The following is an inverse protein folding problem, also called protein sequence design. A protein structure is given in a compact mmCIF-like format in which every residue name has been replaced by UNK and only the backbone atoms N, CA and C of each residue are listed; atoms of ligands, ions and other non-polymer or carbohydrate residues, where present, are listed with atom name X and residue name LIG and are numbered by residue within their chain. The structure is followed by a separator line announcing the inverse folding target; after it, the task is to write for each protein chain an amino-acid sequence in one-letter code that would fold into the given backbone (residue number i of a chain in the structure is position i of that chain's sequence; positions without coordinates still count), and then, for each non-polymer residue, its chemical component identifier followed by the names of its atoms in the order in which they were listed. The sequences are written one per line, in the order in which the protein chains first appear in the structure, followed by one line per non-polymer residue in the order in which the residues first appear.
data_IF_544208294510
#
_entry.id   IF_544208294510
#
_cell.length_a   1.000
_cell.length_b   1.000
_cell.length_c   1.000
_cell.angle_alpha   90.00
_cell.angle_beta   90.00
_cell.angle_gamma   90.00
#
_symmetry.space_group_name_H-M   'P 1'
#
loop_
_entity.id
_entity.type
_entity.pdbx_description
1 polymer ?
#
# COMPACT_ATOMS: atom_id res chain seq x y z
N UNK A 1 -11.08 -10.79 31.12
CA UNK A 1 -11.45 -9.57 30.28
C UNK A 1 -12.29 -10.39 29.04
N UNK A 2 -13.40 -10.55 28.69
CA UNK A 2 -13.90 -11.80 27.56
C UNK A 2 -13.25 -10.97 26.35
N UNK A 3 -13.05 -11.88 25.50
CA UNK A 3 -12.91 -11.58 23.98
C UNK A 3 -14.21 -10.93 23.75
N UNK A 4 -14.13 -9.71 22.27
CA UNK A 4 -15.43 -9.80 21.40
C UNK A 4 -15.89 -10.89 20.70
N UNK A 5 -15.28 -11.50 20.24
CA UNK A 5 -16.08 -13.10 19.60
C UNK A 5 -16.77 -14.01 20.20
N UNK A 6 -16.22 -13.76 21.51
CA UNK A 6 -17.38 -14.57 22.13
C UNK A 6 -18.42 -13.77 23.12
N UNK A 7 -18.39 -13.06 23.14
CA UNK A 7 -19.62 -12.16 24.21
C UNK A 7 -20.27 -11.89 22.34
N UNK A 8 -19.86 -12.15 21.30
CA UNK A 8 -20.52 -12.18 20.01
C UNK A 8 -21.33 -13.69 19.77
N UNK A 9 -20.88 -14.45 20.21
CA UNK A 9 -21.15 -15.94 20.29
C UNK A 9 -22.44 -15.70 21.48
N UNK A 10 -22.32 -15.78 22.90
CA UNK A 10 -22.89 -15.56 23.68
C UNK A 10 -24.39 -14.97 23.00
N UNK A 11 -24.27 -13.53 22.67
CA UNK A 11 -25.24 -13.04 22.29
C UNK A 11 -26.22 -13.78 21.09
N UNK A 12 -25.13 -14.31 20.47
CA UNK A 12 -25.91 -15.44 19.33
C UNK A 12 -26.61 -16.28 19.79
N UNK A 13 -25.85 -16.98 20.30
CA UNK A 13 -26.72 -18.84 21.10
C UNK A 13 -27.77 -17.87 22.07
N UNK A 14 -28.21 -17.58 22.69
CA UNK A 14 -28.83 -16.50 23.46
C UNK A 14 -29.61 -16.11 22.55
N UNK A 15 -29.95 -15.90 21.79
CA UNK A 15 -30.69 -15.21 21.01
C UNK A 15 -31.36 -16.79 19.97
N UNK A 16 -30.37 -17.33 19.67
CA UNK A 16 -31.18 -18.83 18.79
C UNK A 16 -32.10 -19.77 19.95
N UNK A 17 -31.42 -19.37 21.47
CA UNK A 17 -32.32 -20.35 22.34
C UNK A 17 -33.72 -19.63 22.63
N UNK A 18 -33.44 -18.32 23.04
CA UNK A 18 -34.82 -17.59 23.19
C UNK A 18 -35.61 -17.30 22.00
N UNK A 19 -35.09 -17.74 20.84
CA UNK A 19 -36.22 -17.73 19.49
C UNK A 19 -37.27 -19.18 19.61
N UNK A 20 -36.93 -20.03 20.28
CA UNK A 20 -36.87 -21.82 20.50
C UNK A 20 -38.28 -21.41 21.58
N UNK A 21 -38.03 -20.81 23.01
CA UNK A 21 -38.71 -20.56 23.87
C UNK A 21 -40.15 -19.28 23.48
N UNK A 22 -40.91 -20.09 23.81
CA UNK A 22 -42.32 -19.16 23.55
C UNK A 22 -42.28 -18.07 25.10
N UNK A 23 -41.82 -17.79 24.49
CA UNK A 23 -41.47 -16.73 25.95
C UNK A 23 -42.28 -15.51 25.45
N UNK A 24 -42.98 -14.22 26.85
CA UNK A 24 -43.08 -13.08 26.18
C UNK A 24 -42.21 -12.51 25.94
N UNK A 25 -42.19 -11.22 24.87
CA UNK A 25 -41.65 -11.11 24.09
C UNK A 25 -40.63 -9.27 24.94
N UNK A 26 -41.36 -9.54 25.70
CA UNK A 26 -40.57 -8.11 26.74
C UNK A 26 -39.64 -8.94 27.46
N UNK A 27 -39.76 -10.44 28.15
CA UNK A 27 -38.67 -11.13 28.58
C UNK A 27 -37.14 -11.43 27.72
N UNK A 28 -37.48 -11.63 26.16
CA UNK A 28 -36.77 -11.90 25.30
C UNK A 28 -35.93 -10.55 25.24
N UNK A 29 -36.37 -9.39 25.20
CA UNK A 29 -35.77 -8.52 24.77
C UNK A 29 -34.93 -7.78 26.13
N UNK A 30 -35.57 -7.71 27.35
CA UNK A 30 -34.62 -7.38 28.39
C UNK A 30 -32.82 -8.70 28.73
N UNK A 31 -33.47 -9.55 28.53
CA UNK A 31 -32.42 -10.76 28.48
C UNK A 31 -31.34 -10.12 27.66
N UNK A 32 -31.53 -10.11 25.97
CA UNK A 32 -30.80 -9.56 24.81
C UNK A 32 -30.14 -8.49 25.02
N UNK A 33 -31.10 -7.47 25.45
CA UNK A 33 -30.38 -6.01 26.17
C UNK A 33 -28.98 -5.94 27.00
N UNK A 34 -29.39 -6.59 28.01
CA UNK A 34 -28.20 -6.84 29.32
C UNK A 34 -26.85 -7.98 28.42
N UNK A 35 -26.86 -8.86 27.38
CA UNK A 35 -26.17 -9.57 26.62
C UNK A 35 -25.15 -8.15 25.38
N UNK A 36 -26.44 -7.52 24.58
CA UNK A 36 -25.86 -6.14 23.80
C UNK A 36 -24.89 -5.12 24.60
N UNK A 37 -25.40 -5.14 25.70
CA UNK A 37 -24.41 -3.72 26.33
C UNK A 37 -22.91 -4.18 26.58
N UNK A 38 -22.69 -5.51 27.10
CA UNK A 38 -21.52 -6.06 27.40
C UNK A 38 -20.69 -5.90 25.83
N UNK A 39 -21.35 -6.29 24.60
CA UNK A 39 -20.60 -6.35 23.36
C UNK A 39 -20.23 -5.14 22.39
N UNK A 40 -21.23 -4.28 22.91
CA UNK A 40 -21.50 -2.74 22.49
C UNK A 40 -20.12 -1.62 23.21
N UNK A 41 -20.01 -2.58 24.29
CA UNK A 41 -18.81 -1.42 25.37
C UNK A 41 -17.50 -2.09 24.90
N UNK A 42 -17.50 -3.26 24.53
CA UNK A 42 -16.42 -3.82 24.06
C UNK A 42 -15.99 -3.56 22.16
N UNK A 43 -16.86 -3.44 22.30
CA UNK A 43 -16.23 -2.81 20.17
C UNK A 43 -16.69 -2.04 20.33
N UNK A 44 -16.68 -0.96 21.09
CA UNK A 44 -16.62 0.71 21.32
C UNK A 44 -15.21 0.98 21.50
N UNK A 45 -14.65 0.10 22.64
CA UNK A 45 -13.18 0.42 22.74
C UNK A 45 -12.60 -0.35 22.02
N UNK A 46 -12.99 -1.57 21.19
CA UNK A 46 -11.54 -2.02 20.29
C UNK A 46 -12.22 -0.97 19.23
N UNK A 47 -12.56 0.12 18.84
CA UNK A 47 -12.85 1.17 17.87
C UNK A 47 -12.14 2.37 18.27
N UNK A 48 -12.17 2.44 19.32
CA UNK A 48 -11.33 3.60 19.68
C UNK A 48 -10.21 3.35 19.82
N UNK A 49 -9.09 2.01 20.26
CA UNK A 49 -8.22 1.34 19.88
C UNK A 49 -7.35 1.81 18.11
N UNK A 50 -8.51 1.04 17.48
CA UNK A 50 -8.38 1.40 16.12
C UNK A 50 -8.02 2.63 15.36
N UNK A 51 -8.75 3.83 16.08
CA UNK A 51 -8.63 4.69 15.44
C UNK A 51 -7.83 5.34 16.10
N UNK A 52 -7.08 5.35 17.54
CA UNK A 52 -5.47 5.86 17.60
C UNK A 52 -4.49 5.19 17.29
N UNK A 53 -4.64 3.75 16.77
CA UNK A 53 -3.93 2.85 15.57
C UNK A 53 -3.75 3.59 14.51
N UNK A 54 -4.82 4.25 13.70
CA UNK A 54 -4.61 4.92 12.71
C UNK A 54 -4.55 6.60 12.71
N UNK A 55 -4.41 6.84 13.33
CA UNK A 55 -3.92 8.16 13.79
C UNK A 55 -2.25 8.61 13.77
N UNK A 56 -1.63 7.60 15.27
CA UNK A 56 -0.27 6.82 14.87
C UNK A 56 0.07 6.52 13.39
N UNK A 57 -0.41 6.06 12.56
CA UNK A 57 0.29 5.37 11.46
C UNK A 57 0.17 6.61 10.48
N UNK A 58 -0.74 7.79 10.61
CA UNK A 58 -0.59 8.89 10.10
C UNK A 58 0.39 9.45 10.12
N UNK A 59 0.67 10.01 11.37
CA UNK A 59 1.72 10.68 12.08
C UNK A 59 3.08 10.37 11.43
N UNK A 60 3.49 8.50 12.05
CA UNK A 60 4.48 8.01 11.40
C UNK A 60 4.50 8.29 9.94
N UNK A 61 3.94 7.88 8.96
CA UNK A 61 4.08 8.80 7.60
C UNK A 61 4.25 9.42 7.33
N UNK A 62 3.35 10.58 8.04
CA UNK A 62 3.76 11.87 7.75
C UNK A 62 5.07 12.49 7.84
N UNK A 63 5.78 11.76 9.23
CA UNK A 63 7.59 11.97 9.18
C UNK A 63 8.44 11.13 8.60
N UNK A 64 7.88 9.90 8.08
CA UNK A 64 8.42 9.13 6.91
C UNK A 64 8.90 9.90 6.06
N UNK A 65 7.79 10.87 5.27
CA UNK A 65 7.96 11.05 3.97
C UNK A 65 9.04 12.68 4.16
N UNK A 66 9.02 13.17 5.53
CA UNK A 66 9.66 14.43 5.99
C UNK A 66 11.08 13.74 5.87
N UNK A 67 11.47 12.66 6.37
CA UNK A 67 12.23 12.21 6.73
C UNK A 67 13.32 11.36 5.35
N UNK A 68 12.68 11.08 4.30
CA UNK A 68 12.47 10.88 2.55
C UNK A 68 13.26 12.17 2.27
N UNK A 69 12.35 13.55 2.42
CA UNK A 69 12.69 14.46 1.65
C UNK A 69 14.27 15.47 1.69
N UNK A 70 14.63 14.89 3.49
CA UNK A 70 15.11 15.25 3.63
C UNK A 70 16.83 14.34 3.36
N UNK A 71 16.48 13.27 3.24
CA UNK A 71 17.46 12.48 2.62
C UNK A 71 17.93 12.74 1.25
N UNK A 72 17.00 12.92 0.59
CA UNK A 72 16.78 13.32 -0.81
C UNK A 72 17.47 14.41 -1.20
N UNK A 73 17.39 15.27 -0.07
CA UNK A 73 17.92 16.75 -0.22
C UNK A 73 19.38 16.58 0.22
N UNK A 74 20.09 15.89 0.80
CA UNK A 74 21.44 15.65 0.98
C UNK A 74 22.14 14.76 -0.01
N UNK A 75 21.38 13.55 -0.40
CA UNK A 75 22.33 12.80 -1.71
C UNK A 75 22.01 14.39 -2.90
N UNK A 76 21.20 14.82 -3.10
CA UNK A 76 21.29 15.93 -4.47
C UNK A 76 22.83 16.78 -4.12
N UNK A 77 22.35 17.61 -3.07
CA UNK A 77 23.68 18.28 -2.36
C UNK A 77 24.86 17.75 -2.11
N UNK A 78 25.26 16.18 -2.39
CA UNK A 78 26.24 15.50 -2.38
C UNK A 78 26.40 15.24 -3.72
N UNK A 79 25.50 15.14 -4.48
CA UNK A 79 26.05 14.95 -6.16
C UNK A 79 26.26 16.37 -6.50
N UNK A 80 25.67 17.73 -6.49
CA UNK A 80 25.92 18.78 -7.14
C UNK A 80 27.11 19.15 -6.16
N UNK A 81 27.89 18.69 -5.55
CA UNK A 81 29.00 18.92 -4.77
C UNK A 81 29.98 17.76 -5.51
N UNK A 82 29.86 16.58 -5.57
CA UNK A 82 30.39 15.71 -6.72
C UNK A 82 30.88 16.45 -8.19
N UNK A 83 29.51 16.81 -8.88
CA UNK A 83 29.93 17.73 -10.02
C UNK A 83 30.81 19.06 -10.01
N UNK A 84 30.66 19.76 -8.69
CA UNK A 84 31.49 21.08 -8.59
C UNK A 84 33.29 20.66 -8.49
N UNK A 85 33.06 19.53 -8.10
CA UNK A 85 34.73 18.53 -7.52
C UNK A 85 35.24 18.72 -8.67
N UNK A 86 34.17 17.65 -9.54
CA UNK A 86 34.73 17.30 -11.10
C UNK A 86 34.96 18.72 -11.60
N UNK A 87 33.96 19.39 -11.84
CA UNK A 87 34.09 20.35 -13.04
C UNK A 87 35.32 21.14 -12.45
N UNK A 88 35.90 21.68 -11.47
CA UNK A 88 37.20 22.23 -10.80
C UNK A 88 38.23 21.20 -11.11
N UNK A 89 38.15 20.35 -10.74
CA UNK A 89 39.45 19.18 -11.66
C UNK A 89 39.54 19.48 -13.20
N UNK A 90 38.29 19.51 -13.91
CA UNK A 90 38.48 19.45 -15.27
C UNK A 90 38.96 20.71 -15.47
N UNK A 91 38.85 21.65 -14.94
CA UNK A 91 38.56 23.13 -15.09
C UNK A 91 40.92 23.44 -14.82
N UNK A 92 41.21 23.01 -14.18
CA UNK A 92 42.09 22.95 -13.72
C UNK A 92 43.41 21.44 -14.52
N UNK A 93 42.82 20.94 -15.12
CA UNK A 93 43.56 19.92 -15.59
C UNK A 93 44.25 18.51 -14.88
N UNK A 94 43.69 18.67 -13.66
CA UNK A 94 44.07 17.91 -12.34
C UNK A 94 43.36 16.20 -12.81
N UNK A 95 43.83 15.28 -13.01
CA UNK A 95 42.93 14.27 -13.30
C UNK A 95 42.67 13.18 -12.13
N UNK A 96 44.18 13.34 -11.28
CA UNK A 96 43.59 12.68 -9.58
C UNK A 96 44.26 13.87 -8.39
N UNK A 97 43.53 13.59 -7.53
CA UNK A 97 44.24 14.35 -5.93
C UNK A 97 43.91 13.01 -5.20
N UNK A 98 45.46 12.86 -4.58
CA UNK A 98 45.69 11.97 -3.28
C UNK A 98 45.69 12.69 -2.01
N UNK A 99 45.03 11.95 -1.32
CA UNK A 99 45.21 12.47 0.33
C UNK A 99 45.35 11.22 1.02
N UNK A 100 46.08 11.55 2.37
CA UNK A 100 46.01 9.89 2.90
C UNK A 100 45.20 9.87 3.40
N UNK A 101 43.11 10.21 3.12
CA UNK A 101 42.50 9.61 3.32
C UNK A 101 41.65 8.89 2.42
N UNK A 102 42.29 9.64 1.19
CA UNK A 102 40.98 8.89 -0.16
C UNK A 102 41.96 9.36 -1.15
N UNK A 103 41.20 8.88 -2.16
CA UNK A 103 42.22 9.16 -3.61
C UNK A 103 40.59 9.92 -4.31
N UNK A 104 40.65 10.88 -5.00
CA UNK A 104 39.90 11.10 -6.01
C UNK A 104 40.49 11.45 -7.33
N UNK A 105 39.89 10.91 -8.28
CA UNK A 105 40.21 10.28 -9.69
C UNK A 105 38.86 10.85 -10.76
N UNK A 106 39.32 11.79 -11.82
CA UNK A 106 38.46 11.64 -13.25
C UNK A 106 38.71 10.13 -13.91
N UNK A 107 37.48 9.57 -14.62
CA UNK A 107 37.83 8.88 -15.13
C UNK A 107 36.85 8.49 -15.92
N UNK A 108 37.67 7.97 -17.15
CA UNK A 108 36.32 7.66 -18.54
C UNK A 108 35.70 6.76 -17.98
N UNK A 109 33.68 6.74 -18.19
CA UNK A 109 33.21 5.60 -18.78
C UNK A 109 33.46 5.02 -19.63
N UNK A 110 33.42 3.72 -19.82
CA UNK A 110 32.56 3.02 -21.07
C UNK A 110 31.87 3.49 -21.36
N UNK A 111 32.28 3.65 -22.89
CA UNK A 111 31.54 4.00 -23.78
C UNK A 111 30.03 4.03 -24.07
N UNK A 112 29.17 4.60 -24.04
CA UNK A 112 27.85 3.86 -23.62
C UNK A 112 26.99 4.80 -25.11
N UNK A 113 26.24 3.58 -25.88
CA UNK A 113 25.19 3.58 -26.91
C UNK A 113 24.31 4.90 -26.69
N UNK A 114 24.65 6.02 -27.17
CA UNK A 114 23.77 7.19 -27.41
C UNK A 114 22.86 7.35 -28.43
N UNK A 115 21.16 6.77 -28.18
CA UNK A 115 20.41 6.92 -29.71
C UNK A 115 20.15 8.34 -30.15
N UNK A 116 20.23 9.10 -30.77
CA UNK A 116 19.62 10.27 -31.13
C UNK A 116 18.61 10.23 -31.54
N UNK A 117 17.98 9.36 -32.66
CA UNK A 117 17.21 9.09 -33.20
C UNK A 117 16.54 7.66 -33.51
N UNK A 118 15.79 6.73 -32.85
CA UNK A 118 15.48 5.99 -32.84
C UNK A 118 14.74 4.72 -34.31
N UNK A 119 14.33 6.15 -34.75
CA UNK A 119 13.89 6.02 -36.50
C UNK A 119 14.83 5.85 -37.78
N UNK A 120 15.77 6.14 -37.22
CA UNK A 120 17.06 5.90 -38.24
C UNK A 120 17.96 4.47 -37.58
N UNK A 121 17.73 3.72 -36.62
CA UNK A 121 18.24 2.37 -36.25
C UNK A 121 17.75 1.48 -37.23
N UNK A 122 18.35 1.00 -37.88
CA UNK A 122 18.65 -0.23 -38.61
C UNK A 122 17.09 -1.28 -37.62
N UNK A 123 16.29 -2.02 -38.52
CA UNK A 123 15.50 -3.25 -37.89
C UNK A 123 16.25 -4.11 -36.94
N UNK A 124 17.23 -4.67 -37.65
CA UNK A 124 18.60 -5.74 -36.91
C UNK A 124 19.12 -5.06 -35.62
N UNK A 125 18.97 -3.42 -34.89
CA UNK A 125 19.28 -3.27 -33.76
C UNK A 125 17.65 -2.58 -32.99
N UNK A 126 16.86 -3.16 -33.45
CA UNK A 126 15.49 -2.90 -32.31
C UNK A 126 15.40 -4.36 -31.92
N UNK A 127 15.06 -4.02 -30.96
CA UNK A 127 14.55 -5.33 -29.58
C UNK A 127 12.92 -4.87 -30.05
N UNK A 128 11.98 -5.45 -30.38
CA UNK A 128 10.53 -5.65 -30.54
C UNK A 128 10.31 -6.23 -29.00
N UNK A 129 9.68 -5.26 -28.28
CA UNK A 129 9.25 -6.27 -27.28
C UNK A 129 7.79 -7.85 -27.16
N UNK A 130 8.06 -8.62 -27.04
CA UNK A 130 7.11 -9.53 -26.68
C UNK A 130 5.79 -9.12 -26.15
N UNK A 131 4.74 -9.02 -27.42
CA UNK A 131 3.42 -8.50 -26.73
C UNK A 131 2.37 -9.19 -25.56
N UNK A 132 2.49 -8.31 -24.31
CA UNK A 132 2.31 -8.36 -23.13
C UNK A 132 0.84 -9.69 -23.30
N UNK A 133 0.79 -10.36 -22.55
CA UNK A 133 0.03 -11.48 -22.35
C UNK A 133 -0.99 -10.75 -21.80
N UNK A 134 -2.46 -10.97 -22.80
CA UNK A 134 -3.91 -10.82 -22.79
C UNK A 134 -4.41 -10.78 -21.29
N UNK A 135 -4.40 -9.90 -21.00
CA UNK A 135 -4.53 -9.85 -19.21
C UNK A 135 -6.21 -9.59 -19.28
N UNK A 136 -7.07 -10.39 -18.32
CA UNK A 136 -8.63 -10.06 -18.16
C UNK A 136 -8.87 -8.57 -17.88
N UNK A 137 -9.85 -8.38 -18.74
CA UNK A 137 -10.66 -6.58 -18.42
C UNK A 137 -11.95 -7.13 -17.34
N UNK A 138 -11.70 -7.33 -16.18
CA UNK A 138 -12.33 -7.10 -15.24
C UNK A 138 -13.33 -6.52 -15.05
N UNK A 139 -13.51 -5.45 -16.06
CA UNK A 139 -14.72 -4.20 -16.34
C UNK A 139 -15.57 -4.87 -17.49
N UNK A 140 -14.78 -5.35 -18.32
CA UNK A 140 -15.90 -5.64 -19.30
C UNK A 140 -16.43 -7.40 -18.95
N UNK A 141 -15.71 -8.00 -18.33
CA UNK A 141 -16.06 -8.97 -17.35
C UNK A 141 -17.13 -9.17 -16.44
N UNK A 142 -17.05 -8.10 -15.74
CA UNK A 142 -18.07 -7.51 -14.86
C UNK A 142 -19.22 -6.69 -15.64
N UNK A 143 -19.11 -6.21 -16.28
CA UNK A 143 -20.29 -5.70 -17.43
C UNK A 143 -21.28 -6.86 -18.27
N UNK A 144 -20.17 -8.04 -18.54
CA UNK A 144 -20.80 -8.93 -18.85
C UNK A 144 -21.92 -9.88 -18.19
N UNK A 145 -21.02 -10.27 -17.42
CA UNK A 145 -21.49 -10.74 -16.05
C UNK A 145 -23.07 -10.34 -15.53
N UNK A 146 -22.93 -8.75 -15.38
CA UNK A 146 -24.03 -7.95 -15.24
C UNK A 146 -25.19 -7.83 -16.15
N UNK A 147 -24.83 -8.23 -17.31
CA UNK A 147 -25.73 -8.14 -18.39
C UNK A 147 -26.22 -9.73 -18.94
N UNK A 148 -26.31 -10.91 -18.19
CA UNK A 148 -26.59 -11.71 -17.97
C UNK A 148 -25.53 -12.85 -19.05
N UNK A 149 -24.41 -12.43 -19.32
CA UNK A 149 -23.30 -13.94 -20.10
C UNK A 149 -22.82 -14.21 -19.03
N UNK A 150 -22.47 -15.59 -19.46
CA UNK A 150 -21.65 -16.23 -18.50
C UNK A 150 -20.12 -16.28 -18.77
N UNK A 151 -19.43 -15.78 -17.88
CA UNK A 151 -18.03 -16.00 -18.18
C UNK A 151 -17.19 -17.02 -17.30
N UNK A 152 -17.18 -18.11 -18.16
CA UNK A 152 -16.52 -19.03 -17.71
C UNK A 152 -15.08 -18.38 -16.62
N UNK A 153 -14.84 -19.14 -15.66
CA UNK A 153 -13.30 -18.51 -14.72
C UNK A 153 -14.09 -17.05 -14.27
N UNK A 154 -14.94 -15.97 -13.89
CA UNK A 154 -15.23 -15.29 -13.35
C UNK A 154 -16.65 -14.87 -12.40
N UNK A 155 -16.86 -14.56 -11.55
CA UNK A 155 -17.99 -14.23 -11.00
C UNK A 155 -18.02 -12.86 -9.63
N UNK A 156 -19.11 -12.31 -9.50
CA UNK A 156 -19.45 -11.08 -8.50
C UNK A 156 -19.43 -11.15 -7.51
N UNK A 157 -18.58 -11.48 -6.88
CA UNK A 157 -18.50 -11.15 -5.38
C UNK A 157 -18.46 -10.23 -4.22
N UNK A 158 -19.63 -9.85 -3.30
CA UNK A 158 -20.28 -8.59 -2.76
C UNK A 158 -19.34 -8.78 -1.31
N UNK A 159 -18.62 -8.09 -0.93
CA UNK A 159 -17.64 -7.60 0.41
C UNK A 159 -18.50 -7.20 1.33
N UNK A 160 -18.27 -7.01 2.57
CA UNK A 160 -18.96 -6.22 3.82
C UNK A 160 -17.40 -5.57 3.73
N UNK A 161 -17.86 -4.45 4.77
CA UNK A 161 -16.41 -3.81 4.90
C UNK A 161 -17.22 -3.15 6.37
N UNK A 162 -16.10 -2.99 7.58
CA UNK A 162 -16.46 -2.23 8.44
C UNK A 162 -15.95 -0.60 8.10
N UNK A 163 -16.81 0.16 8.69
CA UNK A 163 -16.82 1.41 8.60
C UNK A 163 -17.02 2.01 10.03
N UNK A 164 -15.96 2.67 10.39
CA UNK A 164 -15.84 3.14 11.59
C UNK A 164 -16.22 5.01 11.41
N UNK A 165 -16.80 6.22 11.20
CA UNK A 165 -16.96 7.44 11.37
C UNK A 165 -16.87 7.99 12.71
#
# INVERSE_FOLDING_TARGET
MTALYVLAKEYRTAAERLADLDLPPEIVADTLEGLAGALEIKATNVAMFIRNLEANAEAINAAEKQMAERRRAMESRAENLRDYLKGAMQATQISVIESPYFKVAIRSNPESVVIDAASQIPSEFMRQPDPPPALPDKKLIAEAIKAGRDVPGAHLARGQRLDIR
#
